data_IF_332016916027
#
_entry.id   IF_332016916027
#
_cell.length_a   1.000
_cell.length_b   1.000
_cell.length_c   1.000
_cell.angle_alpha   90.00
_cell.angle_beta   90.00
_cell.angle_gamma   90.00
#
_symmetry.space_group_name_H-M   'P 1'
#
loop_
_entity.id
_entity.type
_entity.pdbx_description
1 polymer ?
#
# COMPACT_ATOMS: atom_id res chain seq x y z
N UNK A 1 12.82 9.83 29.36
CA UNK A 1 12.59 11.33 28.27
C UNK A 1 12.26 10.78 27.45
N UNK A 2 11.31 11.21 26.85
CA UNK A 2 10.48 11.26 25.53
C UNK A 2 10.78 12.71 24.87
N UNK A 3 12.24 12.03 23.49
CA UNK A 3 12.87 12.82 23.05
C UNK A 3 11.10 12.89 21.78
N UNK A 4 10.83 13.96 21.43
CA UNK A 4 9.86 14.60 20.55
C UNK A 4 10.05 14.09 19.43
N UNK A 5 9.31 13.42 18.51
CA UNK A 5 9.64 12.82 17.61
C UNK A 5 8.96 13.65 16.81
N UNK A 6 9.78 14.87 16.13
CA UNK A 6 10.17 15.17 15.20
C UNK A 6 9.71 14.54 13.36
N UNK A 7 8.45 14.45 12.93
CA UNK A 7 7.75 14.30 11.90
C UNK A 7 9.25 13.92 10.64
N UNK A 8 9.56 12.26 10.89
CA UNK A 8 10.92 11.96 10.02
C UNK A 8 10.06 11.28 8.84
N UNK A 9 11.04 11.83 7.60
CA UNK A 9 10.56 11.36 6.13
C UNK A 9 10.23 10.08 6.60
N UNK A 10 9.70 9.69 5.36
CA UNK A 10 9.59 8.09 5.28
C UNK A 10 10.26 7.47 4.47
N UNK A 11 11.72 7.92 3.80
CA UNK A 11 12.76 7.48 3.22
C UNK A 11 13.76 8.78 3.75
N UNK A 12 15.11 8.63 3.92
CA UNK A 12 15.94 9.53 4.16
C UNK A 12 17.70 8.50 3.73
N UNK A 13 18.11 9.28 2.29
CA UNK A 13 19.30 8.88 1.91
C UNK A 13 20.50 9.51 3.07
N UNK A 14 21.33 8.64 3.53
CA UNK A 14 22.76 9.05 4.41
C UNK A 14 23.31 9.53 3.43
N UNK A 15 23.26 10.89 3.07
CA UNK A 15 23.81 12.13 2.33
C UNK A 15 24.98 11.79 1.42
N UNK A 16 24.94 11.83 -0.12
CA UNK A 16 25.79 11.92 -0.83
C UNK A 16 26.75 13.11 -0.27
N UNK A 17 28.53 13.02 -0.30
CA UNK A 17 29.05 13.98 -0.06
C UNK A 17 28.87 14.66 -1.37
N UNK A 18 28.66 16.36 -0.81
CA UNK A 18 28.56 17.37 -1.63
C UNK A 18 27.83 17.20 -2.72
N UNK A 19 27.03 18.66 -2.98
CA UNK A 19 26.38 19.60 -4.02
C UNK A 19 27.32 19.31 -5.46
N UNK A 20 28.66 18.95 -5.29
CA UNK A 20 29.66 19.25 -6.43
C UNK A 20 30.16 17.57 -7.17
N UNK A 21 29.27 16.74 -6.72
CA UNK A 21 29.62 15.26 -6.56
C UNK A 21 28.90 14.91 -8.80
N UNK A 22 29.81 14.30 -9.41
CA UNK A 22 29.43 13.69 -10.76
C UNK A 22 28.71 12.77 -10.28
N UNK A 23 27.11 12.98 -11.35
CA UNK A 23 26.00 11.72 -11.53
C UNK A 23 26.75 10.46 -10.31
N UNK A 24 26.19 9.71 -9.46
CA UNK A 24 26.77 8.99 -8.84
C UNK A 24 26.07 7.69 -9.82
N UNK A 25 27.19 7.25 -9.95
CA UNK A 25 26.88 5.74 -10.22
C UNK A 25 25.41 5.04 -10.40
N UNK A 26 24.58 4.87 -11.14
CA UNK A 26 23.33 3.94 -10.65
C UNK A 26 23.38 2.83 -10.21
N UNK A 27 24.77 2.16 -10.16
CA UNK A 27 25.06 0.84 -10.18
C UNK A 27 25.62 0.54 -8.12
N UNK A 28 25.91 2.28 -7.71
CA UNK A 28 26.57 1.95 -6.57
C UNK A 28 25.48 1.91 -5.78
N UNK A 29 26.06 0.87 -4.15
CA UNK A 29 25.00 0.90 -3.06
C UNK A 29 24.25 2.05 -2.90
N UNK A 30 23.19 2.40 -2.36
CA UNK A 30 22.30 3.25 -1.99
C UNK A 30 22.32 2.82 -0.41
N UNK A 31 23.07 3.90 0.24
CA UNK A 31 23.02 3.81 1.98
C UNK A 31 21.80 4.82 2.38
N UNK A 32 20.83 4.53 2.71
CA UNK A 32 20.04 4.86 3.16
C UNK A 32 18.81 4.06 4.56
N UNK A 33 17.89 5.19 4.75
CA UNK A 33 17.12 4.69 6.29
C UNK A 33 15.31 4.49 5.36
N UNK A 34 14.70 3.71 5.87
CA UNK A 34 13.13 3.66 5.97
C UNK A 34 12.81 3.87 7.35
N UNK A 35 12.17 4.84 7.24
CA UNK A 35 11.55 4.97 9.12
C UNK A 35 9.87 5.33 8.56
N UNK A 36 9.51 4.36 9.71
CA UNK A 36 7.94 4.76 9.78
C UNK A 36 7.51 4.59 11.19
N UNK A 37 6.44 5.45 11.52
CA UNK A 37 6.11 6.11 12.51
C UNK A 37 5.73 4.79 13.44
N UNK A 38 6.65 4.75 14.86
CA UNK A 38 6.27 4.08 15.52
C UNK A 38 6.85 2.27 15.51
N UNK A 39 7.58 2.28 14.34
CA UNK A 39 8.16 0.82 13.78
C UNK A 39 9.75 1.14 14.54
N UNK A 40 10.61 -0.03 13.82
CA UNK A 40 12.42 -0.08 14.06
C UNK A 40 12.95 0.70 12.37
N UNK A 41 13.57 1.71 12.83
CA UNK A 41 14.21 1.92 11.74
C UNK A 41 15.16 0.83 10.20
N UNK A 42 14.94 0.77 9.37
CA UNK A 42 15.38 -0.28 8.38
C UNK A 42 16.47 0.64 7.09
N UNK A 43 18.07 0.58 7.78
CA UNK A 43 19.30 0.92 6.83
C UNK A 43 18.92 0.24 5.92
N UNK A 44 19.35 0.81 4.65
CA UNK A 44 19.01 0.39 3.21
C UNK A 44 20.61 0.26 2.87
N UNK A 45 21.50 -0.83 2.26
CA UNK A 45 20.60 -2.12 1.88
C UNK A 45 20.46 -3.31 2.81
N UNK A 46 18.85 -3.71 3.11
CA UNK A 46 18.29 -4.26 3.89
C UNK A 46 18.03 -5.87 3.55
N UNK A 47 17.39 -7.06 4.39
CA UNK A 47 16.92 -7.96 4.41
C UNK A 47 15.39 -7.96 5.33
N UNK A 48 14.42 -8.63 4.70
CA UNK A 48 13.16 -8.93 4.85
C UNK A 48 13.06 -9.97 5.55
N UNK A 49 12.18 -10.50 6.70
CA UNK A 49 12.07 -11.86 6.94
C UNK A 49 10.66 -12.23 6.06
N UNK A 50 10.72 -12.99 5.48
CA UNK A 50 9.47 -13.47 4.67
C UNK A 50 8.54 -14.55 5.74
N UNK A 51 7.26 -14.48 5.30
CA UNK A 51 6.81 -14.62 6.06
C UNK A 51 5.50 -15.52 5.66
N UNK A 52 4.89 -17.12 6.37
CA UNK A 52 3.68 -17.65 5.85
C UNK A 52 2.66 -17.56 6.58
N UNK A 53 1.61 -17.32 6.41
CA UNK A 53 0.29 -16.78 7.07
C UNK A 53 0.87 -15.85 8.09
N UNK A 54 1.87 -15.19 7.56
CA UNK A 54 2.20 -13.91 9.19
C UNK A 54 2.93 -14.47 9.89
N UNK A 55 3.38 -15.31 9.83
CA UNK A 55 4.83 -16.41 11.10
C UNK A 55 6.18 -16.74 9.85
N UNK A 56 6.97 -16.06 10.94
CA UNK A 56 8.16 -16.17 10.44
C UNK A 56 8.27 -17.62 10.74
N UNK A 57 9.23 -18.53 9.42
CA UNK A 57 8.67 -20.13 9.56
C UNK A 57 9.49 -20.39 10.53
N UNK A 58 9.64 -21.27 11.88
CA UNK A 58 10.34 -21.86 12.73
C UNK A 58 10.15 -20.92 14.27
N UNK A 59 10.23 -20.22 13.86
CA UNK A 59 10.30 -19.13 15.06
C UNK A 59 9.08 -18.50 15.53
N UNK A 60 8.83 -18.60 16.78
CA UNK A 60 7.51 -18.05 17.69
C UNK A 60 7.62 -16.20 18.03
N UNK A 61 6.69 -15.85 18.08
CA UNK A 61 6.56 -14.37 18.01
C UNK A 61 7.30 -13.72 19.35
N UNK A 62 7.28 -14.12 20.25
CA UNK A 62 8.74 -13.86 21.65
C UNK A 62 10.00 -13.82 20.93
N UNK A 63 9.93 -14.78 20.74
CA UNK A 63 11.70 -15.09 20.03
C UNK A 63 11.84 -13.96 18.99
N UNK A 64 10.70 -14.00 17.94
CA UNK A 64 10.70 -12.97 16.76
C UNK A 64 10.92 -11.05 17.78
N UNK A 65 10.37 -11.13 18.73
CA UNK A 65 10.21 -9.94 19.62
C UNK A 65 11.78 -9.71 20.03
N UNK A 66 12.01 -10.65 20.45
CA UNK A 66 13.34 -10.62 21.55
C UNK A 66 14.49 -11.24 21.15
N UNK A 67 14.68 -12.15 20.02
CA UNK A 67 16.18 -12.30 19.92
C UNK A 67 16.61 -12.23 18.48
N UNK A 68 15.79 -11.66 17.75
CA UNK A 68 16.29 -11.63 16.03
C UNK A 68 16.10 -9.97 15.88
N UNK A 69 16.99 -9.48 14.91
CA UNK A 69 17.08 -8.50 14.76
C UNK A 69 16.80 -7.32 13.31
N UNK A 70 15.72 -8.32 12.61
CA UNK A 70 15.58 -7.93 11.36
C UNK A 70 14.47 -6.83 11.46
N UNK A 71 14.25 -5.81 10.78
CA UNK A 71 13.83 -4.70 11.60
C UNK A 71 12.00 -4.80 10.53
N UNK A 72 11.69 -5.73 9.68
CA UNK A 72 10.38 -5.82 8.82
C UNK A 72 10.40 -7.56 8.38
N UNK A 73 9.14 -7.53 8.10
CA UNK A 73 8.60 -8.96 7.66
C UNK A 73 8.21 -8.11 6.32
N UNK A 74 8.17 -9.36 5.79
CA UNK A 74 7.25 -9.23 4.32
C UNK A 74 5.68 -10.70 4.57
N UNK A 75 5.05 -10.34 3.76
CA UNK A 75 3.91 -11.21 3.60
C UNK A 75 2.99 -10.56 2.34
N UNK A 76 2.04 -12.21 2.21
CA UNK A 76 1.64 -11.94 1.49
C UNK A 76 -0.19 -11.91 1.63
N UNK A 77 -0.65 -11.39 0.63
CA UNK A 77 -2.42 -11.63 1.14
C UNK A 77 -2.84 -12.70 1.10
N UNK A 78 -2.36 -13.38 -0.33
CA UNK A 78 -3.10 -14.46 -0.29
C UNK A 78 -3.28 -15.92 0.55
N UNK A 79 -2.25 -15.45 1.48
CA UNK A 79 -2.37 -15.98 2.72
C UNK A 79 -3.28 -16.28 3.93
N UNK A 80 -4.02 -15.08 3.62
CA UNK A 80 -4.99 -14.57 4.47
C UNK A 80 -6.74 -14.55 3.77
N UNK A 81 -6.15 -14.53 2.62
CA UNK A 81 -8.04 -14.71 1.66
C UNK A 81 -8.77 -15.46 1.50
N UNK A 82 -8.16 -17.01 1.85
CA UNK A 82 -8.90 -18.20 1.61
C UNK A 82 -10.32 -18.28 2.00
N UNK A 83 -11.28 -17.60 2.41
CA UNK A 83 -12.48 -17.60 2.58
C UNK A 83 -13.26 -16.43 1.64
N UNK A 84 -12.68 -15.93 0.72
CA UNK A 84 -13.14 -14.88 0.15
C UNK A 84 -13.59 -15.09 -1.08
N UNK A 85 -13.58 -16.57 -1.71
CA UNK A 85 -14.03 -16.85 -2.79
C UNK A 85 -16.03 -18.06 -2.24
N UNK A 86 -15.82 -18.50 -1.03
CA UNK A 86 -17.06 -19.05 -0.92
C UNK A 86 -18.04 -18.05 -0.11
N UNK A 87 -18.47 -16.72 -1.00
CA UNK A 87 -18.92 -15.63 -0.09
C UNK A 87 -18.55 -15.12 1.20
N UNK A 88 -17.61 -15.96 2.05
CA UNK A 88 -17.40 -15.18 3.30
C UNK A 88 -16.41 -14.19 3.50
N UNK A 89 -16.13 -13.73 4.59
CA UNK A 89 -15.56 -12.42 4.77
C UNK A 89 -13.73 -13.04 5.63
N UNK A 90 -12.55 -13.10 4.87
CA UNK A 90 -11.42 -13.76 5.67
C UNK A 90 -11.35 -13.08 7.35
N UNK A 91 -10.90 -13.99 7.56
CA UNK A 91 -10.54 -13.78 9.26
C UNK A 91 -9.90 -12.91 9.26
N UNK A 92 -8.73 -11.86 9.29
CA UNK A 92 -8.25 -11.11 9.24
C UNK A 92 -9.05 -9.56 8.90
N UNK A 93 -10.11 -9.71 7.58
CA UNK A 93 -10.64 -8.81 7.78
C UNK A 93 -11.81 -8.23 8.91
N UNK A 94 -11.81 -9.35 9.81
CA UNK A 94 -12.64 -9.19 11.26
C UNK A 94 -11.68 -8.57 12.75
N UNK A 95 -10.17 -8.47 12.45
CA UNK A 95 -9.64 -8.14 13.66
C UNK A 95 -9.38 -6.87 13.35
N UNK A 96 -9.59 -6.81 15.08
CA UNK A 96 -9.54 -4.92 15.59
C UNK A 96 -8.00 -4.81 15.55
N UNK A 97 -7.72 -3.83 15.74
CA UNK A 97 -6.38 -2.58 15.53
C UNK A 97 -6.23 -2.82 17.29
N UNK A 98 -5.65 -3.97 18.23
CA UNK A 98 -5.47 -4.27 19.50
C UNK A 98 -4.09 -3.38 20.09
N UNK A 99 -2.86 -3.52 19.46
CA UNK A 99 -2.19 -2.86 19.85
C UNK A 99 -0.92 -2.23 18.69
N UNK A 100 -1.37 -2.37 17.46
CA UNK A 100 -0.89 -1.02 16.08
C UNK A 100 -1.65 -1.15 15.05
N UNK A 101 -1.71 -2.09 14.21
CA UNK A 101 -2.64 -2.10 13.03
C UNK A 101 -3.37 -3.84 13.05
N UNK A 102 -4.33 -3.97 12.55
CA UNK A 102 -5.32 -5.29 12.33
C UNK A 102 -4.17 -6.12 11.80
N UNK A 103 -3.14 -5.88 10.84
CA UNK A 103 -2.21 -6.85 10.78
C UNK A 103 -1.34 -7.36 11.60
N UNK A 104 -0.30 -6.70 12.55
CA UNK A 104 -0.06 -7.07 13.70
C UNK A 104 -0.46 -7.47 14.98
N UNK A 105 -1.60 -7.31 14.83
CA UNK A 105 -3.19 -7.61 15.72
C UNK A 105 -3.41 -9.20 15.19
N UNK A 106 -3.44 -9.23 13.73
CA UNK A 106 -3.53 -10.69 13.58
C UNK A 106 -2.73 -11.58 13.42
N UNK A 107 -1.44 -11.07 13.21
CA UNK A 107 -0.48 -12.14 12.82
C UNK A 107 0.30 -12.01 14.21
N UNK A 108 0.21 -11.33 15.26
CA UNK A 108 0.84 -11.37 16.50
C UNK A 108 2.70 -10.90 16.65
N UNK A 109 2.34 -10.04 15.75
CA UNK A 109 3.73 -10.07 15.19
C UNK A 109 4.05 -8.48 16.42
N UNK A 110 5.45 -7.76 16.76
CA UNK A 110 5.77 -7.42 17.07
C UNK A 110 5.19 -5.71 16.58
N UNK A 111 4.41 -4.81 17.17
CA UNK A 111 4.46 -3.51 16.88
C UNK A 111 5.39 -2.72 16.20
N UNK A 112 6.41 -3.12 16.63
CA UNK A 112 8.11 -2.55 16.51
C UNK A 112 8.48 -3.10 15.10
N UNK A 113 7.91 -4.08 14.30
CA UNK A 113 8.29 -4.37 12.90
C UNK A 113 7.92 -3.77 12.00
N UNK A 114 8.15 -3.47 10.53
CA UNK A 114 7.71 -3.05 9.51
C UNK A 114 6.94 -4.24 9.13
N UNK A 115 6.18 -3.52 8.53
CA UNK A 115 5.19 -4.87 7.73
C UNK A 115 5.14 -4.27 6.56
N UNK A 116 5.68 -5.42 5.38
CA UNK A 116 5.14 -5.06 4.12
C UNK A 116 4.59 -6.69 3.19
N UNK A 117 3.73 -5.67 2.85
CA UNK A 117 2.63 -7.00 2.02
C UNK A 117 2.63 -7.08 1.01
N UNK A 118 2.88 -8.29 -0.11
CA UNK A 118 2.73 -8.03 -1.66
C UNK A 118 0.93 -8.78 -2.10
N UNK A 119 0.37 -9.33 -3.22
CA UNK A 119 -0.31 -9.90 -3.67
C UNK A 119 0.34 -11.47 -3.59
N UNK A 120 1.40 -11.44 -3.39
CA UNK A 120 1.44 -13.17 -3.46
C UNK A 120 3.01 -13.46 -3.03
N UNK A 121 3.11 -14.48 -2.54
CA UNK A 121 4.36 -14.52 -1.44
C UNK A 121 5.66 -14.72 -3.06
N UNK A 122 6.80 -14.38 -1.90
CA UNK A 122 8.85 -14.49 -2.96
C UNK A 122 9.07 -15.67 -2.68
N UNK A 123 9.11 -16.54 -3.44
CA UNK A 123 8.81 -16.82 -4.30
C UNK A 123 7.17 -17.12 -4.63
N UNK A 124 6.68 -16.98 -5.73
CA UNK A 124 4.67 -17.15 -5.97
C UNK A 124 5.14 -18.38 -6.35
N UNK A 125 3.79 -19.21 -6.29
CA UNK A 125 3.46 -20.41 -6.81
C UNK A 125 2.82 -20.30 -8.40
N UNK A 126 3.64 -20.95 -9.30
CA UNK A 126 3.48 -20.96 -10.64
C UNK A 126 1.92 -21.32 -11.22
N UNK A 127 1.06 -19.98 -11.03
CA UNK A 127 -0.43 -20.70 -12.00
C UNK A 127 -0.78 -21.41 -12.96
N UNK A 128 -1.10 -22.45 -13.37
CA UNK A 128 -1.38 -23.07 -14.22
C UNK A 128 -2.47 -22.26 -15.13
N UNK A 129 -2.99 -21.50 -14.74
CA UNK A 129 -3.65 -20.02 -16.02
C UNK A 129 -3.03 -19.14 -15.82
N UNK A 130 -2.64 -18.25 -16.97
CA UNK A 130 -2.40 -16.69 -16.92
C UNK A 130 -3.34 -16.03 -16.43
N UNK A 131 -2.59 -14.54 -15.63
CA UNK A 131 -3.69 -13.61 -15.06
C UNK A 131 -4.93 -13.26 -16.53
N UNK A 132 -5.93 -12.86 -16.04
CA UNK A 132 -7.09 -12.12 -16.67
C UNK A 132 -7.21 -10.70 -16.59
N UNK A 133 -7.65 -10.47 -17.14
CA UNK A 133 -7.86 -8.54 -17.46
C UNK A 133 -8.32 -8.07 -15.82
N UNK A 134 -9.33 -8.71 -14.96
CA UNK A 134 -10.01 -8.84 -14.35
C UNK A 134 -9.38 -9.31 -12.47
N UNK A 135 -8.12 -9.62 -12.80
CA UNK A 135 -7.31 -9.63 -11.70
C UNK A 135 -6.00 -10.36 -11.47
N UNK A 136 -5.24 -10.96 -10.56
CA UNK A 136 -4.69 -11.47 -10.33
C UNK A 136 -4.78 -12.81 -9.72
N UNK A 137 -3.88 -14.28 -10.29
CA UNK A 137 -4.17 -15.60 -9.71
C UNK A 137 -3.53 -15.99 -8.79
N UNK A 138 -3.64 -15.86 -7.51
CA UNK A 138 -3.53 -16.04 -6.00
C UNK A 138 -3.36 -17.47 -5.67
N UNK A 139 -2.48 -18.31 -4.90
CA UNK A 139 -2.39 -19.19 -4.36
C UNK A 139 -3.00 -19.63 -3.13
N UNK A 140 -3.54 -20.04 -2.55
CA UNK A 140 -4.34 -19.83 -1.20
C UNK A 140 -4.09 -21.21 -0.58
N UNK A 141 -4.50 -21.42 0.91
CA UNK A 141 -4.55 -23.01 1.41
C UNK A 141 -5.86 -23.92 0.50
N UNK A 142 -6.85 -23.22 -0.24
CA UNK A 142 -7.89 -23.86 -0.83
C UNK A 142 -7.75 -24.08 -2.39
N UNK A 143 -6.03 -23.35 -2.69
CA UNK A 143 -5.81 -23.42 -4.19
C UNK A 143 -5.88 -21.99 -4.96
N UNK A 144 -5.58 -22.09 -6.12
CA UNK A 144 -5.84 -21.13 -6.84
C UNK A 144 -6.95 -20.22 -6.66
N UNK A 145 -6.59 -19.50 -6.46
CA UNK A 145 -7.89 -18.18 -6.75
C UNK A 145 -7.90 -16.54 -7.74
N UNK A 146 -8.80 -16.12 -8.01
CA UNK A 146 -8.48 -14.84 -8.43
C UNK A 146 -8.48 -13.48 -7.63
N UNK A 147 -7.47 -12.70 -7.33
CA UNK A 147 -7.48 -11.47 -6.46
C UNK A 147 -7.81 -10.25 -7.30
N UNK A 148 -9.08 -9.81 -7.51
CA UNK A 148 -9.52 -8.35 -8.03
C UNK A 148 -8.75 -7.33 -7.39
N UNK A 149 -8.43 -6.03 -8.17
CA UNK A 149 -7.53 -4.98 -7.75
C UNK A 149 -8.67 -4.17 -6.92
N UNK A 150 -9.88 -3.98 -6.84
CA UNK A 150 -10.53 -3.54 -5.80
C UNK A 150 -10.39 -3.92 -4.55
N UNK A 151 -10.50 -5.59 -4.35
CA UNK A 151 -10.74 -6.48 -3.23
C UNK A 151 -9.21 -6.13 -2.46
N UNK A 152 -8.14 -5.95 -3.36
CA UNK A 152 -7.24 -6.20 -2.81
C UNK A 152 -6.71 -4.61 -2.01
N UNK A 153 -7.80 -3.64 -2.68
CA UNK A 153 -7.61 -2.24 -1.64
C UNK A 153 -8.46 -2.26 -0.63
N UNK A 154 -8.95 -2.84 -0.98
CA UNK A 154 -10.51 -3.26 0.38
C UNK A 154 -9.40 -3.71 1.44
N UNK A 155 -8.77 -4.53 1.12
CA UNK A 155 -8.07 -5.53 2.30
C UNK A 155 -6.47 -4.64 2.56
N UNK A 156 -5.95 -3.89 1.68
CA UNK A 156 -4.94 -2.89 2.21
C UNK A 156 -5.24 -2.02 2.91
N UNK A 157 -6.46 -1.44 2.63
CA UNK A 157 -7.24 -0.28 3.78
C UNK A 157 -7.47 -0.78 5.23
N UNK A 158 -8.07 -1.84 4.80
CA UNK A 158 -8.44 -2.61 6.62
C UNK A 158 -7.29 -3.15 6.99
N UNK A 159 -6.33 -3.65 6.55
CA UNK A 159 -5.72 -4.37 7.38
C UNK A 159 -3.88 -3.72 7.83
N UNK A 160 -4.05 -2.63 7.41
CA UNK A 160 -3.09 -1.61 7.11
C UNK A 160 -1.69 -2.06 7.13
N UNK A 161 -0.89 -2.58 6.41
CA UNK A 161 0.26 -3.12 6.48
C UNK A 161 0.68 -1.40 6.38
N UNK A 162 2.20 -1.41 6.80
CA UNK A 162 3.28 -0.03 6.84
C UNK A 162 3.43 0.28 4.93
N UNK A 163 3.44 -1.16 4.73
CA UNK A 163 4.01 -0.67 3.62
C UNK A 163 3.52 -1.96 2.36
N UNK A 164 2.29 -1.74 1.53
CA UNK A 164 1.84 -2.53 0.21
C UNK A 164 2.42 -2.30 -0.76
N UNK A 165 2.55 -3.02 -1.49
CA UNK A 165 2.87 -3.57 -2.91
C UNK A 165 1.70 -3.69 -4.20
N UNK A 166 1.66 -2.94 -5.24
CA UNK A 166 0.05 -2.74 -5.99
C UNK A 166 0.26 -4.34 -6.63
N UNK A 167 -0.87 -4.53 -7.36
CA UNK A 167 -0.95 -5.47 -8.30
C UNK A 167 -0.10 -5.42 -9.45
N UNK A 168 1.09 -6.64 -9.94
CA UNK A 168 1.64 -6.52 -11.30
C UNK A 168 1.39 -8.00 -11.79
N UNK A 169 1.74 -7.82 -13.09
CA UNK A 169 1.22 -8.92 -13.57
C UNK A 169 2.84 -9.67 -13.99
N UNK A 170 2.97 -10.58 -13.35
CA UNK A 170 4.61 -10.95 -13.17
C UNK A 170 4.50 -12.38 -13.50
N UNK A 171 5.35 -12.92 -14.29
CA UNK A 171 5.37 -14.60 -14.71
C UNK A 171 6.37 -15.13 -14.08
N UNK A 172 5.76 -16.16 -13.30
CA UNK A 172 6.21 -17.45 -12.42
C UNK A 172 6.03 -18.54 -13.07
N UNK A 173 7.23 -18.36 -13.92
CA UNK A 173 7.22 -19.67 -15.23
C UNK A 173 8.19 -18.83 -15.84
N UNK A 174 8.02 -19.96 -17.17
CA UNK A 174 8.55 -19.69 -18.81
C UNK A 174 8.19 -18.15 -19.06
N UNK A 175 9.46 -17.21 -19.63
CA UNK A 175 9.14 -15.99 -20.03
C UNK A 175 7.95 -15.98 -21.13
N UNK A 176 7.25 -14.86 -21.34
CA UNK A 176 6.00 -14.39 -21.81
C UNK A 176 6.56 -14.34 -23.40
N UNK A 177 5.89 -14.71 -23.99
CA UNK A 177 6.19 -14.63 -25.55
C UNK A 177 5.81 -12.69 -25.88
N UNK A 178 6.06 -12.33 -27.20
CA UNK A 178 5.51 -10.74 -27.02
C UNK A 178 4.35 -10.04 -27.33
N UNK A 179 3.44 -11.11 -27.44
CA UNK A 179 2.05 -10.20 -27.02
C UNK A 179 1.53 -10.78 -25.84
N UNK A 180 1.58 -11.63 -25.21
CA UNK A 180 1.56 -11.54 -23.63
C UNK A 180 2.76 -10.70 -23.18
N UNK A 181 3.41 -10.47 -23.13
CA UNK A 181 4.67 -9.36 -22.77
C UNK A 181 3.81 -8.16 -22.76
N UNK A 182 3.39 -7.33 -23.76
CA UNK A 182 2.76 -6.06 -23.65
C UNK A 182 1.37 -6.20 -23.11
N UNK A 183 0.60 -7.30 -23.21
CA UNK A 183 -0.79 -7.24 -22.26
C UNK A 183 -0.31 -7.13 -20.74
N UNK A 184 0.97 -7.60 -20.53
CA UNK A 184 1.24 -7.59 -18.45
C UNK A 184 1.93 -6.52 -18.54
N UNK A 185 2.10 -4.87 -19.17
CA UNK A 185 2.56 -4.12 -19.22
C UNK A 185 1.28 -3.49 -19.01
N UNK A 186 0.17 -3.20 -19.95
CA UNK A 186 -1.05 -3.01 -20.24
C UNK A 186 -1.79 -2.89 -19.16
N UNK A 187 -1.80 -4.38 -18.41
CA UNK A 187 -2.47 -4.67 -16.94
C UNK A 187 -2.35 -4.27 -16.04
N UNK A 188 -0.69 -4.31 -15.94
CA UNK A 188 -0.36 -3.59 -14.92
C UNK A 188 -0.53 -2.26 -14.39
N UNK A 189 -0.15 -1.36 -15.82
CA UNK A 189 -0.80 -0.10 -15.38
C UNK A 189 -2.54 0.06 -15.11
N UNK A 190 -3.18 -0.21 -15.64
CA UNK A 190 -4.69 -0.79 -14.81
C UNK A 190 -4.70 -0.70 -13.89
N UNK A 191 -4.00 -2.02 -13.58
CA UNK A 191 -4.33 -2.32 -11.79
C UNK A 191 -3.89 -1.30 -10.94
N UNK A 192 -2.64 -0.89 -11.16
CA UNK A 192 -2.06 0.15 -10.58
C UNK A 192 -2.41 1.80 -10.74
N UNK A 193 -3.00 2.32 -11.16
CA UNK A 193 -4.14 3.16 -11.68
C UNK A 193 -5.28 2.99 -10.69
N UNK A 194 -6.06 1.89 -11.01
CA UNK A 194 -7.85 1.33 -9.98
C UNK A 194 -6.96 0.96 -8.45
N UNK A 195 -6.19 0.65 -8.17
CA UNK A 195 -5.53 0.23 -6.73
C UNK A 195 -5.05 1.52 -6.33
N UNK A 196 -4.74 2.34 -6.66
CA UNK A 196 -4.35 4.09 -6.39
C UNK A 196 -5.62 4.93 -5.92
N UNK A 197 -6.73 4.54 -7.24
CA UNK A 197 -7.97 5.32 -7.12
C UNK A 197 -8.87 4.77 -6.11
N UNK A 198 -8.88 3.58 -6.18
CA UNK A 198 -9.64 2.78 -4.61
C UNK A 198 -8.75 3.19 -3.36
N UNK A 199 -8.15 3.02 -3.35
CA UNK A 199 -7.13 3.60 -2.11
C UNK A 199 -7.08 4.64 -1.50
N UNK A 200 -7.75 5.66 -2.19
CA UNK A 200 -7.98 7.20 -2.29
C UNK A 200 -9.46 7.36 -1.43
N UNK A 201 -10.41 6.92 -1.99
CA UNK A 201 -11.68 6.80 -1.44
C UNK A 201 -11.75 6.40 -0.62
N UNK A 202 -11.16 5.54 0.07
CA UNK A 202 -11.69 5.17 1.56
C UNK A 202 -11.05 6.77 2.70
N UNK A 203 -12.32 6.71 3.71
CA UNK A 203 -11.64 7.87 4.60
C UNK A 203 -10.59 8.13 5.64
N UNK A 204 -10.01 8.79 5.41
CA UNK A 204 -8.44 8.57 6.01
C UNK A 204 -8.81 9.24 7.68
N UNK A 205 -9.07 8.53 8.74
CA UNK A 205 -9.04 9.17 9.92
C UNK A 205 -7.81 9.80 10.05
N UNK A 206 -7.77 11.29 10.93
CA UNK A 206 -6.21 11.92 10.70
C UNK A 206 -5.19 11.15 11.82
N UNK A 207 -6.66 9.90 12.62
CA UNK A 207 -5.03 9.00 12.93
C UNK A 207 -4.51 7.84 12.88
N UNK A 208 -5.45 7.57 11.48
CA UNK A 208 -4.92 6.54 11.21
C UNK A 208 -3.08 6.31 10.23
N UNK A 209 -2.59 5.04 10.69
CA UNK A 209 -1.41 4.65 10.14
C UNK A 209 -1.51 4.85 8.53
N UNK A 210 -0.86 5.62 8.04
CA UNK A 210 -0.58 5.83 6.48
C UNK A 210 0.03 4.66 5.80
N UNK A 211 0.05 4.31 4.75
CA UNK A 211 0.45 2.98 4.55
C UNK A 211 0.70 3.44 3.06
N UNK A 212 2.12 3.13 2.54
CA UNK A 212 3.31 3.53 1.81
C UNK A 212 2.99 2.85 0.51
N UNK A 213 2.77 3.43 -0.52
CA UNK A 213 2.09 2.23 -1.62
C UNK A 213 3.44 2.16 -2.65
N UNK A 214 3.73 0.45 -2.97
CA UNK A 214 4.64 0.84 -3.87
C UNK A 214 4.24 0.42 -5.05
N UNK A 215 4.83 0.52 -6.27
CA UNK A 215 4.49 -0.18 -7.70
C UNK A 215 5.30 -0.88 -8.11
N UNK A 216 4.75 -2.13 -8.77
CA UNK A 216 5.73 -3.47 -9.39
C UNK A 216 6.60 -3.29 -10.36
N UNK A 217 7.53 -3.38 -10.21
CA UNK A 217 8.38 -3.73 -11.60
C UNK A 217 8.90 -4.60 -12.40
N UNK A 218 7.64 -5.09 -13.61
CA UNK A 218 7.62 -6.67 -14.69
C UNK A 218 9.37 -6.57 -14.60
N UNK A 219 9.36 -8.01 -14.75
CA UNK A 219 10.82 -8.54 -14.77
C UNK A 219 11.15 -9.08 -16.51
N UNK A 220 10.51 -7.71 -16.93
CA UNK A 220 11.08 -6.94 -18.37
C UNK A 220 12.12 -6.49 -18.31
N UNK A 221 12.61 -6.42 -19.74
CA UNK A 221 13.83 -5.30 -20.33
C UNK A 221 13.07 -3.67 -20.08
N UNK A 222 13.43 -2.51 -19.48
CA UNK A 222 12.91 -1.22 -19.64
C UNK A 222 12.33 -0.92 -21.27
N UNK A 223 13.25 -0.68 -22.34
CA UNK A 223 12.29 -0.40 -23.61
C UNK A 223 10.91 -1.30 -23.57
N UNK A 224 10.48 -2.69 -23.52
CA UNK A 224 9.30 -3.37 -23.25
C UNK A 224 8.39 -2.66 -22.18
N UNK A 225 8.79 -2.30 -21.31
CA UNK A 225 7.28 -1.70 -19.91
C UNK A 225 8.11 -0.35 -20.29
N UNK A 226 8.41 0.43 -20.74
CA UNK A 226 8.76 2.11 -21.08
C UNK A 226 7.77 2.77 -20.72
N UNK A 227 6.00 2.79 -21.82
CA UNK A 227 4.88 3.19 -21.43
C UNK A 227 4.89 3.44 -20.12
N UNK A 228 5.15 1.89 -19.27
CA UNK A 228 4.37 1.86 -17.63
C UNK A 228 5.11 2.51 -16.83
N UNK A 229 6.62 2.89 -17.50
CA UNK A 229 7.56 3.52 -16.35
C UNK A 229 7.26 5.05 -16.61
N UNK A 230 7.23 5.53 -17.68
CA UNK A 230 6.87 6.58 -18.06
C UNK A 230 5.67 6.91 -17.31
N UNK A 231 4.34 6.52 -16.93
CA UNK A 231 3.37 6.69 -16.70
C UNK A 231 3.57 6.40 -15.03
N UNK A 232 4.03 5.85 -14.42
CA UNK A 232 4.32 5.94 -12.72
C UNK A 232 5.13 6.72 -12.59
N UNK A 233 6.33 7.43 -13.24
CA UNK A 233 6.96 8.91 -13.32
C UNK A 233 6.53 10.31 -13.10
N UNK A 234 5.83 10.12 -14.31
CA UNK A 234 4.56 11.54 -14.77
C UNK A 234 3.82 11.51 -13.83
N UNK A 235 3.10 10.48 -13.87
CA UNK A 235 1.51 10.54 -13.43
C UNK A 235 1.20 9.94 -12.11
N UNK A 236 1.70 9.15 -11.57
CA UNK A 236 1.54 8.03 -10.21
C UNK A 236 2.72 8.43 -8.85
N UNK A 237 3.61 9.31 -9.86
CA UNK A 237 4.75 9.59 -8.65
C UNK A 237 4.28 9.91 -7.04
N UNK A 238 3.37 11.05 -7.70
CA UNK A 238 2.74 11.52 -5.92
C UNK A 238 2.45 10.73 -5.32
N UNK A 239 1.75 9.60 -5.48
CA UNK A 239 0.47 8.72 -4.79
C UNK A 239 1.30 7.51 -4.65
N UNK A 240 2.91 7.12 -5.25
CA UNK A 240 3.86 6.04 -5.21
C UNK A 240 5.15 6.34 -3.84
N UNK A 241 5.73 5.86 -3.04
CA UNK A 241 6.17 6.21 -2.03
C UNK A 241 7.77 4.99 -2.62
N UNK A 242 7.87 4.11 -3.24
CA UNK A 242 8.68 3.31 -3.98
C UNK A 242 8.55 2.92 -4.86
N UNK A 243 9.24 1.79 -5.75
CA UNK A 243 9.03 0.78 -6.24
C UNK A 243 9.53 -0.68 -6.08
N UNK A 244 8.83 -2.21 -6.18
CA UNK A 244 8.99 -2.94 -6.00
C UNK A 244 9.37 -3.72 -7.08
N UNK A 245 11.09 -4.24 -7.05
CA UNK A 245 11.77 -4.87 -8.29
C UNK A 245 12.07 -6.66 -7.92
N UNK A 246 11.29 -6.96 -9.14
CA UNK A 246 11.24 -8.55 -9.29
C UNK A 246 12.77 -9.27 -9.83
N UNK A 247 13.02 -8.70 -10.74
CA UNK A 247 14.57 -8.90 -11.45
C UNK A 247 15.54 -7.80 -11.21
N UNK A 248 17.05 -8.09 -10.60
CA UNK A 248 18.46 -7.22 -10.44
C UNK A 248 18.52 -6.81 -11.73
N UNK A 249 18.38 -7.24 -12.95
CA UNK A 249 18.84 -6.86 -14.49
C UNK A 249 18.32 -5.66 -14.60
N UNK A 250 17.15 -5.23 -14.69
CA UNK A 250 16.85 -4.05 -14.65
C UNK A 250 17.27 -2.78 -13.49
N UNK A 251 17.75 -2.69 -12.79
CA UNK A 251 18.69 -1.81 -11.73
C UNK A 251 19.22 -0.67 -12.75
N UNK A 252 19.92 -1.03 -13.83
CA UNK A 252 21.02 -0.30 -14.16
C UNK A 252 20.17 0.55 -15.64
N UNK A 253 19.04 0.04 -15.78
CA UNK A 253 18.50 0.40 -16.89
C UNK A 253 17.23 1.33 -16.70
N UNK A 254 16.75 1.61 -15.21
CA UNK A 254 15.68 2.18 -15.10
C UNK A 254 16.91 3.55 -14.40
N UNK A 255 15.71 4.93 -15.25
CA UNK A 255 16.41 6.42 -15.27
C UNK A 255 16.23 6.68 -13.62
N UNK A 256 17.24 7.01 -13.11
CA UNK A 256 17.34 7.68 -11.87
C UNK A 256 16.26 8.93 -11.46
N UNK A 257 14.91 8.30 -11.43
CA UNK A 257 13.91 9.57 -11.41
C UNK A 257 13.77 10.30 -9.98
N UNK A 258 14.16 11.18 -10.08
CA UNK A 258 14.20 12.20 -8.97
C UNK A 258 12.83 12.52 -8.36
N UNK A 259 12.07 12.49 -8.83
CA UNK A 259 10.52 12.60 -8.76
C UNK A 259 10.31 11.66 -7.75
N UNK A 260 10.56 10.16 -7.74
CA UNK A 260 10.50 9.15 -6.55
C UNK A 260 11.35 9.53 -5.31
N UNK A 261 12.33 10.39 -5.47
CA UNK A 261 13.07 10.10 -4.46
C UNK A 261 12.39 11.44 -3.24
N UNK A 262 11.51 12.66 -3.53
CA UNK A 262 11.18 13.79 -3.15
C UNK A 262 10.34 13.38 -2.47
N UNK A 263 9.06 12.72 -2.57
CA UNK A 263 7.95 12.44 -1.63
C UNK A 263 8.12 12.71 -0.25
N UNK A 264 9.15 13.67 0.48
CA UNK A 264 8.71 13.70 2.04
C UNK A 264 7.11 14.00 1.78
N UNK A 265 6.79 14.06 3.13
CA UNK A 265 5.08 14.13 3.23
C UNK A 265 4.78 15.62 2.86
N UNK A 266 4.38 16.15 1.94
CA UNK A 266 3.16 17.16 2.22
C UNK A 266 2.38 17.04 2.95
N UNK A 267 2.00 17.54 4.09
CA UNK A 267 1.19 17.95 4.71
C UNK A 267 0.24 18.95 3.93
N UNK A 268 -1.15 18.13 3.51
CA UNK A 268 -2.47 18.32 3.47
C UNK A 268 -2.89 19.82 4.31
N UNK A 269 -2.45 21.08 3.86
CA UNK A 269 -2.51 21.77 4.55
C UNK A 269 -2.16 22.85 3.61
N UNK A 270 -3.22 24.02 2.74
CA UNK A 270 -4.28 24.80 3.66
C UNK A 270 -4.97 24.93 1.57
N UNK A 271 -6.41 25.32 1.79
CA UNK A 271 -7.01 25.77 0.77
C UNK A 271 -7.36 27.14 0.98
N UNK A 272 -6.83 28.28 0.87
CA UNK A 272 -6.89 29.48 1.11
C UNK A 272 -8.59 29.62 1.41
N UNK A 273 -9.22 30.18 2.58
CA UNK A 273 -10.70 30.22 3.03
C UNK A 273 -11.00 31.80 2.54
N UNK A 274 -11.67 31.55 1.15
CA UNK A 274 -12.32 32.43 0.59
C UNK A 274 -13.11 33.31 1.59
N UNK A 275 -12.46 34.74 1.51
CA UNK A 275 -13.03 35.34 2.59
C UNK A 275 -14.71 35.83 2.07
N UNK A 276 -15.69 35.86 2.89
CA UNK A 276 -16.91 36.54 3.14
C UNK A 276 -16.74 37.94 3.40
N UNK A 277 -16.50 38.37 2.66
CA UNK A 277 -17.01 40.22 2.92
C UNK A 277 -18.17 39.84 3.89
N UNK A 278 -18.98 40.80 4.30
CA UNK A 278 -20.70 40.64 5.17
C UNK A 278 -20.18 42.62 4.53
N UNK A 279 -21.28 43.00 4.36
CA UNK A 279 -22.34 44.22 4.40
C UNK A 279 -23.62 43.83 4.17
N UNK A 280 -24.46 44.44 5.65
CA UNK A 280 -25.15 44.80 5.90
C UNK A 280 -26.26 45.14 4.53
N UNK A 281 -27.91 45.20 5.06
CA UNK A 281 -28.94 45.10 6.43
C UNK A 281 -29.82 45.92 6.06
N UNK A 282 -31.04 45.21 5.97
CA UNK A 282 -32.30 45.99 6.66
C UNK A 282 -33.44 45.10 6.70
N UNK A 283 -33.94 44.40 7.96
CA UNK A 283 -35.46 44.99 8.00
C UNK A 283 -36.61 44.26 7.15
N UNK A 284 -37.97 43.39 8.07
CA UNK A 284 -38.95 43.24 7.32
C UNK A 284 -39.72 42.05 8.40
N UNK A 285 -40.52 42.90 9.19
CA UNK A 285 -40.96 42.12 10.13
C UNK A 285 -42.32 41.07 9.53
N UNK A 286 -42.92 40.10 10.17
CA UNK A 286 -44.16 40.18 10.86
C UNK A 286 -44.61 38.65 10.53
N UNK A 287 -45.01 37.29 10.60
CA UNK A 287 -45.98 37.42 12.02
C UNK A 287 -46.10 35.86 11.98
N UNK A 288 -45.95 35.55 13.66
CA UNK A 288 -46.72 34.32 14.03
C UNK A 288 -48.11 34.33 13.66
N UNK A 289 -48.80 32.79 14.00
CA UNK A 289 -49.24 31.99 14.96
C UNK A 289 -49.18 30.86 14.72
N UNK A 290 -48.59 29.92 16.07
CA UNK A 290 -48.89 28.64 16.12
C UNK A 290 -50.42 27.93 16.81
N UNK A 291 -50.78 26.52 17.31
CA UNK A 291 -50.41 25.53 17.06
C UNK A 291 -51.69 24.54 17.20
N UNK A 292 -51.26 23.64 16.76
CA UNK A 292 -52.52 22.05 16.96
C UNK A 292 -51.85 21.00 17.15
N UNK A 293 -51.48 20.55 18.26
CA UNK A 293 -51.55 18.47 18.58
C UNK A 293 -52.71 18.30 18.36
N UNK A 294 -53.08 16.85 18.67
CA UNK A 294 -52.61 15.70 17.77
C UNK A 294 -53.72 14.51 17.46
N UNK A 295 -53.64 13.48 16.85
CA UNK A 295 -54.76 12.63 17.80
C UNK A 295 -54.67 11.70 16.12
N UNK A 296 -54.89 10.02 16.15
CA UNK A 296 -54.70 8.68 17.38
C UNK A 296 -55.27 7.59 16.72
N UNK A 297 -54.41 6.52 16.91
CA UNK A 297 -55.39 5.12 16.85
C UNK A 297 -54.51 4.06 15.47
N UNK A 298 -53.63 3.20 16.02
CA UNK A 298 -53.64 1.84 15.73
C UNK A 298 -54.99 0.79 15.20
N UNK A 299 -54.90 -0.08 15.05
CA UNK A 299 -54.21 -1.31 15.27
C UNK A 299 -54.17 -1.97 13.92
N UNK A 300 -53.20 -3.56 13.49
CA UNK A 300 -53.01 -4.69 13.83
C UNK A 300 -54.35 -5.56 13.17
N UNK A 301 -53.32 -6.73 12.02
CA UNK A 301 -53.53 -7.90 11.76
C UNK A 301 -55.24 -8.60 11.10
N UNK A 302 -54.85 -9.48 10.34
CA UNK A 302 -54.29 -10.65 10.29
C UNK A 302 -52.67 -10.85 9.93
#
# INVERSE_FOLDING_TARGET
>A
MAVGALDQPFFTLHDETSIDAAPSDPRRARLGRISVKGRRTLDTPNFLAITSRGVVPHISPDVVGEQTEFAGVYTAIEDYVEKATRGGVPPIMRMPARNSTPLHSFTALPPSLITVMSPRRSPAVSSPQGNPDSGLSIFTSTGFQSLGTQRYAEYANYIKPDITIALGDLPYGPMPGKKRASKMSERTTMWVDKFLSELSKSPESPDAPATAVFAPILTRDYQSQFEYIEHISEDLAPALSGLAFYSSSLLPDIPQTPSLTASSASPLTSLPLRMRSSARSRSGWTSSPSPTSPSQRTPVSP
#
